data_IF_770561698975
#
_entry.id   IF_770561698975
#
_cell.length_a   1.000
_cell.length_b   1.000
_cell.length_c   1.000
_cell.angle_alpha   90.00
_cell.angle_beta   90.00
_cell.angle_gamma   90.00
#
_symmetry.space_group_name_H-M   'P 1'
#
loop_
_entity.id
_entity.type
_entity.pdbx_description
1 polymer ?
#
# COMPACT_ATOMS: atom_id res chain seq x y z
N UNK A 1 -21.14 -20.63 -27.28
CA UNK A 1 -21.31 -19.23 -26.40
C UNK A 1 -20.33 -19.24 -25.51
N UNK A 2 -19.57 -17.81 -25.40
CA UNK A 2 -18.83 -16.85 -24.37
C UNK A 2 -17.30 -18.51 -24.01
N UNK A 3 -16.86 -18.72 -24.70
CA UNK A 3 -15.43 -18.71 -23.77
C UNK A 3 -14.46 -17.54 -23.07
N UNK A 4 -14.71 -17.82 -21.59
CA UNK A 4 -14.14 -16.97 -20.50
C UNK A 4 -13.09 -16.86 -21.40
N UNK A 5 -12.40 -15.21 -21.49
CA UNK A 5 -11.45 -14.41 -22.43
C UNK A 5 -10.62 -14.72 -21.00
N UNK A 6 -8.94 -15.62 -21.81
CA UNK A 6 -7.56 -16.09 -21.46
C UNK A 6 -7.54 -14.62 -20.36
N UNK A 7 -7.28 -14.11 -19.17
CA UNK A 7 -7.06 -12.89 -18.64
C UNK A 7 -5.75 -12.78 -19.32
N UNK A 8 -5.71 -11.87 -19.62
CA UNK A 8 -4.33 -10.86 -20.69
C UNK A 8 -3.22 -10.88 -19.59
N UNK A 9 -1.68 -11.50 -19.76
CA UNK A 9 -1.13 -11.19 -18.82
C UNK A 9 -0.72 -9.69 -18.75
N UNK A 10 -1.14 -9.36 -17.43
CA UNK A 10 -0.47 -8.17 -17.08
C UNK A 10 0.90 -7.78 -16.33
N UNK A 11 1.81 -8.66 -16.68
CA UNK A 11 2.97 -8.38 -16.37
C UNK A 11 3.60 -7.40 -16.07
N UNK A 12 3.75 -6.25 -16.70
CA UNK A 12 4.46 -5.56 -17.39
C UNK A 12 4.17 -4.05 -17.02
N UNK A 13 2.80 -4.27 -16.63
CA UNK A 13 1.93 -2.79 -16.25
C UNK A 13 2.69 -2.47 -14.50
N UNK A 14 2.06 -1.11 -14.56
CA UNK A 14 2.48 0.08 -13.22
C UNK A 14 0.72 0.24 -13.12
N UNK A 15 0.64 0.05 -11.69
CA UNK A 15 -0.63 0.20 -10.67
C UNK A 15 -0.23 1.16 -10.07
N UNK A 16 -1.04 2.38 -9.22
CA UNK A 16 -0.96 3.49 -8.79
C UNK A 16 -1.94 3.51 -8.03
N UNK A 17 -2.21 3.07 -6.34
CA UNK A 17 -3.21 3.59 -5.50
C UNK A 17 -2.65 5.22 -4.64
N UNK A 18 -4.08 5.73 -5.36
CA UNK A 18 -4.38 6.93 -4.37
C UNK A 18 -5.21 6.94 -2.84
N UNK A 19 -4.02 6.86 -1.79
CA UNK A 19 -4.33 7.28 -0.63
C UNK A 19 -4.53 8.18 0.12
N UNK A 20 -5.56 8.38 0.84
CA UNK A 20 -6.03 9.36 1.40
C UNK A 20 -5.78 9.76 3.07
N UNK A 21 -4.91 9.84 4.03
CA UNK A 21 -5.31 10.31 5.04
C UNK A 21 -5.94 11.12 5.93
N UNK A 22 -6.90 10.42 7.06
CA UNK A 22 -7.80 11.48 7.87
C UNK A 22 -7.46 12.71 8.27
N UNK A 23 -6.49 13.21 8.84
CA UNK A 23 -5.68 13.91 9.87
C UNK A 23 -4.89 14.66 8.59
N UNK A 24 -4.38 14.56 7.68
CA UNK A 24 -3.75 15.40 7.18
C UNK A 24 -3.70 16.72 7.06
N UNK A 25 -3.50 17.89 7.62
CA UNK A 25 -3.42 19.13 7.41
C UNK A 25 -3.69 19.86 6.27
N UNK A 26 -3.20 19.60 5.13
CA UNK A 26 -2.79 19.68 3.88
C UNK A 26 -3.29 18.49 3.19
N UNK A 27 -4.09 18.32 2.16
CA UNK A 27 -4.55 17.65 1.71
C UNK A 27 -3.72 16.38 0.85
N UNK A 28 -2.83 15.96 2.19
CA UNK A 28 -2.17 14.81 1.32
C UNK A 28 -2.23 13.76 0.95
N UNK A 29 -2.10 13.68 -0.51
CA UNK A 29 -2.73 12.47 -1.42
C UNK A 29 -1.33 11.93 -1.70
N UNK A 30 -1.39 10.42 -0.72
CA UNK A 30 -0.14 9.61 -1.02
C UNK A 30 -0.58 8.85 -2.32
N UNK A 31 0.46 9.20 -3.44
CA UNK A 31 0.24 8.27 -5.23
C UNK A 31 1.48 7.07 -4.77
N UNK A 32 1.03 5.63 -4.28
CA UNK A 32 1.68 4.35 -4.21
C UNK A 32 2.21 3.62 -5.89
N UNK A 33 2.93 3.18 -6.00
CA UNK A 33 3.52 2.63 -7.27
C UNK A 33 3.72 1.63 -6.99
N UNK A 34 3.53 0.69 -7.61
CA UNK A 34 3.59 -1.02 -7.80
C UNK A 34 3.41 -1.99 -9.09
N UNK A 35 4.53 -2.87 -9.43
CA UNK A 35 3.98 -3.67 -10.55
C UNK A 35 3.12 -3.97 -10.52
N UNK A 36 2.36 -3.88 -11.71
CA UNK A 36 0.82 -4.91 -12.14
C UNK A 36 0.44 -6.19 -11.79
N UNK A 37 1.50 -7.26 -11.93
CA UNK A 37 1.84 -8.75 -11.50
C UNK A 37 1.69 -8.95 -9.89
N UNK A 38 1.59 -7.77 -9.08
CA UNK A 38 1.61 -8.05 -7.35
C UNK A 38 0.04 -7.25 -7.25
N UNK A 39 -0.16 -6.84 -7.78
CA UNK A 39 -1.99 -5.98 -7.60
C UNK A 39 -2.90 -6.11 -6.73
N UNK A 40 -3.37 -7.72 -7.40
CA UNK A 40 -4.29 -8.00 -6.34
C UNK A 40 -4.09 -8.05 -4.60
N UNK A 41 -3.32 -8.59 -4.55
CA UNK A 41 -2.17 -8.77 -3.47
C UNK A 41 -2.14 -7.85 -2.30
N UNK A 42 -1.48 -6.42 -3.40
CA UNK A 42 -1.23 -4.86 -2.52
C UNK A 42 -2.53 -4.71 -2.25
N UNK A 43 -3.51 -4.41 -3.13
CA UNK A 43 -4.80 -4.07 -2.68
C UNK A 43 -5.24 -4.87 -2.12
N UNK A 44 -5.35 -6.18 -1.66
CA UNK A 44 -5.96 -6.65 -0.75
C UNK A 44 -5.29 -6.61 0.75
N UNK A 45 -4.11 -6.97 0.80
CA UNK A 45 -3.11 -6.49 2.00
C UNK A 45 -3.60 -4.71 2.45
N UNK A 46 -3.19 -3.89 1.43
CA UNK A 46 -3.54 -2.35 2.21
C UNK A 46 -5.42 -2.61 2.48
N UNK A 47 -6.20 -3.14 1.71
CA UNK A 47 -7.55 -3.00 2.00
C UNK A 47 -7.72 -3.67 3.78
N UNK A 48 -7.07 -4.76 3.65
CA UNK A 48 -7.15 -5.11 5.44
C UNK A 48 -6.53 -4.02 6.56
N UNK A 49 -5.32 -3.56 6.18
CA UNK A 49 -5.04 -2.50 6.58
C UNK A 49 -5.59 -1.56 6.61
N UNK A 50 -6.43 -1.13 5.86
CA UNK A 50 -7.37 0.40 6.13
C UNK A 50 -8.66 -0.46 7.05
N UNK A 51 -9.19 -1.35 7.08
CA UNK A 51 -10.18 -1.83 8.04
C UNK A 51 -9.58 -2.07 8.86
N UNK A 52 -8.55 -2.05 9.83
CA UNK A 52 -7.48 -2.21 11.27
C UNK A 52 -7.73 -2.04 12.09
N UNK A 53 -8.00 -2.19 12.79
CA UNK A 53 -7.90 -1.14 14.64
C UNK A 53 -6.74 -0.47 14.65
N UNK A 54 -5.62 -1.09 13.84
CA UNK A 54 -3.80 -0.42 13.65
C UNK A 54 -4.20 1.12 12.74
N UNK A 55 -4.48 1.17 12.11
CA UNK A 55 -5.06 2.53 11.45
C UNK A 55 -5.47 3.40 11.72
N UNK A 56 -4.94 3.92 12.27
CA UNK A 56 -5.58 5.19 13.19
C UNK A 56 -4.38 6.03 13.43
N UNK A 57 -4.76 7.61 13.12
CA UNK A 57 -3.26 8.58 13.72
C UNK A 57 -2.54 8.48 14.93
N UNK A 58 -3.27 7.48 15.47
CA UNK A 58 -2.30 8.25 17.13
C UNK A 58 -1.51 6.87 17.07
N UNK A 59 -1.78 5.82 16.20
CA UNK A 59 -0.73 4.73 16.14
C UNK A 59 0.11 4.26 14.56
N UNK A 60 -0.23 4.93 13.65
CA UNK A 60 0.24 4.58 12.24
C UNK A 60 0.90 6.46 11.84
N UNK A 61 0.60 7.64 12.94
CA UNK A 61 0.87 9.28 12.53
C UNK A 61 0.09 9.75 11.59
N UNK A 62 0.64 10.57 10.74
CA UNK A 62 -0.23 11.27 9.58
C UNK A 62 -0.27 10.39 8.64
N UNK A 63 -0.03 9.08 8.32
CA UNK A 63 -0.60 7.79 7.47
C UNK A 63 -2.24 7.16 8.04
N UNK A 64 -1.84 7.39 9.63
CA UNK A 64 -3.42 6.66 9.82
C UNK A 64 -4.43 7.22 9.58
N UNK A 65 -5.71 5.80 9.77
CA UNK A 65 -6.89 6.62 9.65
C UNK A 65 -7.01 6.46 7.56
N UNK A 66 -5.81 6.04 7.17
CA UNK A 66 -5.70 6.15 5.55
C UNK A 66 -6.92 5.36 5.09
N UNK A 67 -7.18 5.81 3.77
CA UNK A 67 -8.18 5.22 2.78
C UNK A 67 -7.70 4.97 1.40
N UNK A 68 -7.83 4.25 0.91
CA UNK A 68 -7.97 4.05 -0.47
C UNK A 68 -8.71 4.51 -0.94
N UNK A 69 -8.51 6.11 -1.99
CA UNK A 69 -9.86 6.60 -2.82
C UNK A 69 -9.84 6.13 -4.34
N UNK A 70 -8.75 5.69 -4.75
CA UNK A 70 -8.61 5.35 -6.74
C UNK A 70 -7.72 4.36 -6.41
N UNK A 71 -7.75 3.35 -7.65
CA UNK A 71 -6.79 2.45 -7.97
C UNK A 71 -6.57 2.62 -9.56
N UNK A 72 -5.54 2.73 -9.99
CA UNK A 72 -5.39 2.84 -11.72
C UNK A 72 -4.93 1.79 -11.76
N UNK A 73 -5.46 1.44 -12.88
CA UNK A 73 -4.71 -0.18 -13.16
C UNK A 73 -4.03 -0.24 -14.39
N UNK A 74 -3.01 -1.22 -14.79
CA UNK A 74 -2.08 -1.58 -15.54
C UNK A 74 -1.75 0.24 -16.62
N UNK A 75 -1.55 1.18 -15.68
CA UNK A 75 -0.79 2.06 -16.62
C UNK A 75 0.86 1.32 -17.85
N UNK A 76 0.72 1.83 -18.50
CA UNK A 76 1.86 1.69 -19.49
C UNK A 76 3.19 2.26 -19.17
N UNK A 77 2.87 3.89 -18.83
CA UNK A 77 3.81 5.18 -18.44
C UNK A 77 2.94 5.52 -17.51
N UNK A 78 3.58 6.44 -16.62
CA UNK A 78 3.04 7.88 -16.19
C UNK A 78 4.20 8.65 -16.06
N UNK A 79 4.05 10.62 -15.89
CA UNK A 79 4.91 11.14 -16.16
C UNK A 79 4.79 12.30 -14.88
N UNK A 80 5.71 12.54 -14.22
CA UNK A 80 5.60 13.94 -13.33
C UNK A 80 6.12 15.28 -14.18
N UNK A 81 5.53 15.82 -13.78
CA UNK A 81 5.54 17.13 -14.51
C UNK A 81 5.95 18.24 -13.91
N UNK A 82 6.03 18.12 -12.68
CA UNK A 82 6.81 18.68 -11.70
C UNK A 82 7.53 18.25 -10.91
N UNK A 83 8.83 18.05 -11.43
CA UNK A 83 9.96 16.86 -10.26
C UNK A 83 10.84 17.95 -9.57
N UNK A 84 10.19 19.48 -8.87
CA UNK A 84 10.27 20.02 -7.95
C UNK A 84 9.78 19.26 -6.68
N UNK A 85 8.11 19.41 -6.93
CA UNK A 85 7.61 18.95 -6.04
C UNK A 85 7.77 17.48 -5.61
N UNK A 86 8.34 17.20 -4.38
CA UNK A 86 8.32 15.53 -4.11
C UNK A 86 7.16 15.13 -4.07
N UNK A 87 5.95 15.87 -3.68
CA UNK A 87 4.78 15.05 -3.58
C UNK A 87 3.99 14.94 -4.55
N UNK A 88 4.32 15.36 -6.16
CA UNK A 88 4.59 14.59 -7.44
C UNK A 88 4.60 13.65 -7.44
N UNK A 89 5.52 12.84 -6.68
CA UNK A 89 6.39 12.01 -7.11
C UNK A 89 5.70 10.61 -6.14
N UNK A 90 5.47 9.53 -7.89
CA UNK A 90 4.47 8.54 -6.73
C UNK A 90 5.62 7.94 -5.92
N UNK A 91 5.28 7.42 -4.76
CA UNK A 91 5.89 6.27 -3.52
C UNK A 91 6.17 4.67 -4.20
N UNK A 92 7.35 4.47 -4.44
CA UNK A 92 7.34 2.70 -4.40
C UNK A 92 6.69 2.25 -3.51
N UNK A 93 5.89 1.27 -3.44
CA UNK A 93 5.52 0.42 -2.90
C UNK A 93 6.32 -0.51 -1.55
N UNK A 94 7.66 -0.91 -1.61
CA UNK A 94 8.59 -1.01 -0.54
C UNK A 94 9.08 0.29 0.29
N UNK A 95 8.90 1.72 -0.20
CA UNK A 95 9.04 2.72 0.72
C UNK A 95 8.08 2.65 1.50
N UNK A 96 6.68 2.79 0.86
CA UNK A 96 5.88 2.58 1.87
C UNK A 96 5.45 2.10 2.94
N UNK A 97 5.57 0.31 2.73
CA UNK A 97 5.30 -0.70 3.12
C UNK A 97 6.88 -0.40 3.91
N UNK A 98 7.60 0.22 4.12
CA UNK A 98 8.96 0.32 4.93
C UNK A 98 8.77 1.50 5.85
N UNK A 99 7.94 2.18 5.02
CA UNK A 99 7.33 3.52 6.53
C UNK A 99 6.44 3.08 7.61
N UNK A 100 5.36 1.78 7.12
CA UNK A 100 4.55 1.42 7.84
C UNK A 100 4.64 0.40 8.46
N UNK A 101 5.93 -0.60 8.22
CA UNK A 101 6.69 -1.61 9.13
C UNK A 101 7.25 -0.81 10.20
N UNK A 102 8.01 0.46 9.67
CA UNK A 102 8.58 0.75 11.04
C UNK A 102 7.82 1.46 12.17
N UNK A 103 6.74 1.74 11.88
CA UNK A 103 5.91 2.51 12.96
C UNK A 103 4.91 1.09 13.49
N UNK A 104 4.85 0.29 12.68
CA UNK A 104 4.28 -1.31 13.54
C UNK A 104 5.06 -1.88 14.10
N UNK A 105 6.34 -1.79 14.10
CA UNK A 105 7.47 -2.78 14.89
C UNK A 105 7.00 -1.70 16.36
N UNK A 106 7.55 -0.32 15.79
CA UNK A 106 7.29 0.37 17.14
C UNK A 106 6.50 0.48 18.14
N UNK A 107 5.00 -0.21 17.40
CA UNK A 107 3.62 0.00 18.30
C UNK A 107 3.74 -1.48 19.39
N UNK A 108 4.90 -2.59 18.39
CA UNK A 108 4.30 -4.07 18.59
C UNK A 108 5.68 -3.85 20.05
N UNK A 109 6.45 -3.91 20.02
CA UNK A 109 7.75 -2.76 20.82
C UNK A 109 7.33 -2.22 22.02
N UNK A 110 6.37 -1.31 22.04
CA UNK A 110 5.91 -0.67 23.03
C UNK A 110 4.66 -1.53 23.93
N UNK A 111 4.37 -2.91 23.35
CA UNK A 111 2.91 -3.48 23.73
C UNK A 111 1.50 -2.95 23.37
N UNK A 112 1.48 -1.69 22.53
CA UNK A 112 0.76 -1.20 22.71
C UNK A 112 -0.90 -1.70 21.85
N UNK A 113 -0.79 -2.69 21.14
CA UNK A 113 -1.39 -3.36 20.42
C UNK A 113 -1.49 -4.36 20.91
N UNK A 114 -2.42 -5.09 21.78
CA UNK A 114 -2.52 -6.64 22.39
C UNK A 114 -2.36 -7.47 21.00
N UNK A 115 -1.18 -8.37 21.39
CA UNK A 115 -1.20 -9.78 20.82
C UNK A 115 -2.29 -10.12 19.68
N UNK A 116 -2.50 -9.69 17.94
CA UNK A 116 -3.58 -9.36 17.53
C UNK A 116 -2.66 -10.52 16.23
N UNK A 117 -3.19 -11.56 15.92
CA UNK A 117 -2.88 -12.60 14.63
C UNK A 117 -2.63 -11.50 13.47
N UNK A 118 -4.01 -10.83 13.59
CA UNK A 118 -4.00 -10.03 12.21
C UNK A 118 -3.12 -8.74 12.02
N UNK A 119 -2.40 -8.57 13.48
CA UNK A 119 -0.81 -7.83 12.92
C UNK A 119 0.44 -7.86 12.70
N UNK A 120 0.85 -9.41 13.17
CA UNK A 120 1.51 -10.55 12.61
C UNK A 120 1.80 -10.41 11.55
N UNK A 121 0.66 -10.95 10.91
CA UNK A 121 -0.22 -11.22 9.48
C UNK A 121 0.41 -9.94 8.32
N UNK A 122 -0.11 -8.91 9.03
CA UNK A 122 0.15 -7.76 8.14
C UNK A 122 1.87 -7.23 8.40
N UNK A 123 2.51 -7.59 9.44
CA UNK A 123 3.75 -7.29 9.37
C UNK A 123 4.33 -7.93 8.89
N UNK A 124 4.03 -9.24 8.65
CA UNK A 124 4.47 -10.13 7.71
C UNK A 124 4.49 -10.16 6.16
N UNK A 125 3.07 -9.52 5.62
CA UNK A 125 3.16 -9.60 4.27
C UNK A 125 3.86 -7.76 3.88
N UNK A 126 3.88 -7.18 4.71
CA UNK A 126 4.48 -5.57 4.57
C UNK A 126 6.16 -6.10 4.64
N UNK A 127 6.22 -7.16 5.01
CA UNK A 127 7.58 -7.12 4.82
C UNK A 127 8.24 -7.73 4.14
N UNK A 128 7.94 -8.83 2.98
CA UNK A 128 7.84 -9.62 2.22
C UNK A 128 7.85 -8.62 1.09
N UNK A 129 6.60 -7.86 0.73
CA UNK A 129 6.78 -6.36 0.11
C UNK A 129 7.97 -5.37 -0.05
N UNK A 130 8.37 -5.01 1.36
CA UNK A 130 10.08 -4.81 1.63
C UNK A 130 11.21 -5.15 0.56
N UNK A 131 11.16 -6.32 0.95
CA UNK A 131 12.07 -7.25 0.75
C UNK A 131 12.09 -7.45 -0.73
N UNK A 132 11.55 -7.08 -1.50
CA UNK A 132 10.91 -7.73 -2.68
C UNK A 132 10.50 -9.29 -2.77
N UNK A 133 10.37 -10.04 -1.70
CA UNK A 133 10.39 -11.48 -2.08
C UNK A 133 9.12 -11.55 -1.68
N UNK A 134 8.19 -10.69 -2.31
CA UNK A 134 6.83 -11.12 -2.63
C UNK A 134 6.12 -11.79 -3.53
N UNK A 135 5.44 -13.08 -3.22
CA UNK A 135 5.04 -14.06 -4.14
C UNK A 135 3.20 -13.82 -4.18
N UNK A 136 2.95 -13.79 -5.46
CA UNK A 136 1.64 -13.47 -5.96
C UNK A 136 0.94 -14.68 -5.77
N UNK A 137 -0.45 -14.47 -4.83
CA UNK A 137 -1.03 -15.28 -4.16
C UNK A 137 -1.69 -15.64 -5.98
N UNK A 138 -1.60 -16.98 -6.20
CA UNK A 138 -2.39 -17.10 -7.72
C UNK A 138 -3.64 -18.18 -7.56
#
# INVERSE_FOLDING_TARGET
MFGFGKKAKKPDGIDILIIKADEAKNRNIYQVAFPSIVANDVLSMLQKLEKSKVNKPELLGEIGGFRIITHLEALTSFDVLDDADIEAHPVQIQDFANTLLRRLEALDENGSVGDSDDLAFIMGELTMLRDGSFVPQT
#
